data_IF_418801606785
#
_entry.id   IF_418801606785
#
_cell.length_a   1.000
_cell.length_b   1.000
_cell.length_c   1.000
_cell.angle_alpha   90.00
_cell.angle_beta   90.00
_cell.angle_gamma   90.00
#
_symmetry.space_group_name_H-M   'P 1'
#
loop_
_entity.id
_entity.type
_entity.pdbx_description
1 polymer ?
#
# COMPACT_ATOMS: atom_id res chain seq x y z
N UNK A 1 -12.95 20.06 -4.74
CA UNK A 1 -14.30 19.22 -5.14
C UNK A 1 -13.55 18.35 -5.80
N UNK A 2 -12.47 18.19 -6.42
CA UNK A 2 -11.61 16.67 -6.84
C UNK A 2 -11.00 15.64 -5.80
N UNK A 3 -10.55 16.63 -4.83
CA UNK A 3 -9.74 15.78 -4.29
C UNK A 3 -10.81 14.80 -3.13
N UNK A 4 -11.96 15.90 -2.81
CA UNK A 4 -13.36 15.23 -2.37
C UNK A 4 -13.26 14.08 -2.11
N UNK A 5 -13.75 13.90 -3.75
CA UNK A 5 -14.11 12.82 -4.39
C UNK A 5 -12.56 11.70 -4.58
N UNK A 6 -11.77 11.98 -4.91
CA UNK A 6 -10.19 11.14 -4.69
C UNK A 6 -10.19 10.42 -3.59
N UNK A 7 -10.74 10.62 -2.10
CA UNK A 7 -10.64 10.20 -0.95
C UNK A 7 -11.36 9.28 -0.42
N UNK A 8 -13.10 10.29 -0.99
CA UNK A 8 -14.12 9.37 -0.38
C UNK A 8 -14.35 8.00 -1.12
N UNK A 9 -14.07 7.86 -2.31
CA UNK A 9 -13.90 6.64 -3.33
C UNK A 9 -13.52 5.64 -2.69
N UNK A 10 -12.05 5.72 -2.23
CA UNK A 10 -11.10 4.61 -1.92
C UNK A 10 -11.99 4.33 -0.67
N UNK A 11 -12.31 5.10 0.29
CA UNK A 11 -12.64 5.22 1.93
C UNK A 11 -13.83 4.05 1.85
N UNK A 12 -14.77 4.41 0.93
CA UNK A 12 -16.32 3.09 0.21
C UNK A 12 -16.29 2.54 -0.13
N UNK A 13 -14.81 2.32 -0.85
CA UNK A 13 -14.27 0.54 -1.12
C UNK A 13 -14.21 0.15 -0.33
N UNK A 14 -12.63 0.15 0.70
CA UNK A 14 -12.27 -0.15 1.84
C UNK A 14 -13.77 -0.37 3.00
N UNK A 15 -14.55 0.43 3.09
CA UNK A 15 -15.24 0.24 4.40
C UNK A 15 -16.29 -0.75 3.79
N UNK A 16 -16.89 -1.05 2.22
CA UNK A 16 -17.37 -2.09 1.56
C UNK A 16 -16.68 -3.56 1.82
N UNK A 17 -15.59 -3.14 1.08
CA UNK A 17 -14.57 -4.61 1.15
C UNK A 17 -14.62 -4.95 2.40
N UNK A 18 -14.59 -4.29 3.81
CA UNK A 18 -14.64 -4.42 4.86
C UNK A 18 -15.79 -5.40 5.56
N UNK A 19 -16.81 -4.63 5.26
CA UNK A 19 -17.89 -5.32 5.54
C UNK A 19 -18.78 -6.38 4.57
N UNK A 20 -17.76 -7.12 3.94
CA UNK A 20 -17.76 -8.47 3.76
C UNK A 20 -17.26 -9.51 4.41
N UNK A 21 -16.92 -9.11 5.88
CA UNK A 21 -16.47 -9.89 7.18
C UNK A 21 -17.88 -10.76 7.56
N UNK A 22 -19.03 -9.92 7.42
CA UNK A 22 -20.23 -10.31 8.09
C UNK A 22 -21.14 -11.20 6.92
N UNK A 23 -20.82 -11.27 5.83
CA UNK A 23 -20.92 -12.09 4.56
C UNK A 23 -21.03 -13.34 4.47
N UNK A 24 -19.41 -13.32 4.53
CA UNK A 24 -18.15 -14.30 4.39
C UNK A 24 -17.33 -15.02 5.50
N UNK A 25 -18.10 -14.13 6.41
CA UNK A 25 -17.52 -14.95 7.94
C UNK A 25 -16.18 -15.49 7.89
N UNK A 26 -15.86 -16.97 8.34
CA UNK A 26 -14.75 -17.39 8.48
C UNK A 26 -14.40 -18.37 7.44
N UNK A 27 -15.57 -18.39 6.28
CA UNK A 27 -15.20 -19.38 5.24
C UNK A 27 -14.58 -18.94 3.86
N UNK A 28 -14.13 -17.52 4.26
CA UNK A 28 -13.00 -17.43 2.40
C UNK A 28 -12.54 -18.32 2.52
N UNK A 29 -12.81 -18.98 1.35
CA UNK A 29 -11.71 -19.89 0.45
C UNK A 29 -10.66 -19.88 0.61
N UNK A 30 -9.41 -20.42 0.55
CA UNK A 30 -7.83 -19.59 0.12
C UNK A 30 -7.74 -19.14 -1.16
N UNK A 31 -7.74 -19.75 -2.17
CA UNK A 31 -7.93 -19.12 -3.73
C UNK A 31 -8.87 -17.96 -3.76
N UNK A 32 -10.15 -17.60 -3.46
CA UNK A 32 -10.47 -16.44 -3.33
C UNK A 32 -9.47 -15.41 -2.83
N UNK A 33 -9.31 -15.79 -1.47
CA UNK A 33 -8.27 -14.55 -1.00
C UNK A 33 -7.32 -14.34 -1.71
N UNK A 34 -6.33 -15.41 -2.18
CA UNK A 34 -5.11 -15.08 -3.29
C UNK A 34 -5.36 -14.04 -4.29
N UNK A 35 -6.71 -14.58 -5.16
CA UNK A 35 -6.71 -13.95 -6.14
C UNK A 35 -7.25 -12.67 -5.83
N UNK A 36 -7.89 -12.23 -4.76
CA UNK A 36 -8.18 -10.85 -4.71
C UNK A 36 -6.83 -10.09 -4.00
N UNK A 37 -5.81 -10.75 -3.29
CA UNK A 37 -4.59 -9.97 -2.93
C UNK A 37 -3.40 -10.10 -4.66
N UNK A 38 -3.83 -10.50 -5.01
CA UNK A 38 -2.97 -10.56 -6.17
C UNK A 38 -4.04 -9.39 -7.06
N UNK A 39 -5.02 -9.65 -7.55
CA UNK A 39 -6.17 -8.81 -8.50
C UNK A 39 -5.52 -7.11 -7.42
N UNK A 40 -5.21 -7.26 -6.20
CA UNK A 40 -4.73 -5.13 -5.98
C UNK A 40 -3.65 -5.22 -6.08
N UNK A 41 -2.77 -5.99 -5.33
CA UNK A 41 -0.63 -6.23 -6.20
C UNK A 41 -1.25 -5.85 -7.59
N UNK A 42 -1.56 -6.34 -8.37
CA UNK A 42 -1.19 -6.15 -10.02
C UNK A 42 -2.15 -4.94 -10.00
N UNK A 43 -2.91 -4.26 -9.52
CA UNK A 43 -3.43 -2.78 -10.10
C UNK A 43 -2.03 -1.94 -9.81
N UNK A 44 -2.07 -2.10 -8.23
CA UNK A 44 -1.21 -0.73 -7.62
C UNK A 44 -0.20 -0.94 -8.22
N UNK A 45 0.41 -1.85 -8.80
CA UNK A 45 1.86 -2.39 -10.08
C UNK A 45 1.34 -1.69 -11.36
N UNK A 46 0.22 -2.22 -11.50
CA UNK A 46 -0.12 -0.76 -13.47
C UNK A 46 -0.40 0.54 -12.67
N UNK A 47 -1.30 0.83 -11.37
CA UNK A 47 -1.39 2.32 -11.06
C UNK A 47 0.34 2.74 -11.19
N UNK A 48 1.24 2.29 -10.19
CA UNK A 48 2.59 2.82 -10.11
C UNK A 48 3.72 3.09 -11.07
N UNK A 49 3.48 2.17 -12.59
CA UNK A 49 3.69 2.48 -13.68
C UNK A 49 3.07 3.59 -14.55
N UNK A 50 2.25 3.14 -15.27
CA UNK A 50 1.19 3.80 -16.00
C UNK A 50 0.81 5.48 -15.83
N UNK A 51 0.42 5.53 -13.83
CA UNK A 51 -0.42 6.69 -13.22
C UNK A 51 0.67 7.73 -12.89
N UNK A 52 1.99 6.88 -12.61
CA UNK A 52 2.61 7.83 -11.60
C UNK A 52 4.39 7.57 -12.07
N UNK A 53 5.02 6.57 -12.54
CA UNK A 53 5.67 6.51 -13.23
C UNK A 53 6.09 7.22 -14.71
N UNK A 54 5.57 7.02 -15.55
CA UNK A 54 5.37 7.55 -16.99
C UNK A 54 4.94 9.07 -16.78
N UNK A 55 3.84 9.07 -16.19
CA UNK A 55 3.43 10.69 -16.10
C UNK A 55 5.01 11.61 -15.48
N UNK A 56 5.63 10.90 -14.19
CA UNK A 56 6.49 12.03 -13.59
C UNK A 56 7.81 11.89 -14.32
N UNK A 57 8.32 11.28 -15.50
CA UNK A 57 9.04 11.28 -16.62
C UNK A 57 8.58 12.15 -17.66
N UNK A 58 7.56 12.01 -17.85
CA UNK A 58 7.03 13.36 -18.98
C UNK A 58 7.16 14.64 -18.45
N UNK A 59 6.91 15.14 -16.97
CA UNK A 59 6.75 15.95 -16.72
C UNK A 59 8.42 16.24 -16.25
N UNK A 60 9.39 15.87 -16.07
CA UNK A 60 10.73 15.94 -16.09
C UNK A 60 11.56 16.46 -17.32
N UNK A 61 10.88 15.36 -18.27
CA UNK A 61 11.49 16.24 -19.53
C UNK A 61 10.88 17.36 -20.00
N UNK A 62 10.06 18.24 -19.79
CA UNK A 62 9.64 19.64 -19.99
C UNK A 62 10.66 20.55 -18.90
N UNK A 63 11.51 19.93 -17.24
CA UNK A 63 11.39 21.22 -16.89
C UNK A 63 13.17 20.43 -16.90
N UNK A 64 13.86 19.30 -16.89
CA UNK A 64 15.37 19.15 -16.89
C UNK A 64 15.72 18.40 -18.19
N UNK A 65 17.23 18.66 -18.44
CA UNK A 65 17.56 17.71 -19.51
C UNK A 65 17.66 16.52 -19.31
N UNK A 66 17.98 16.07 -17.96
CA UNK A 66 17.74 14.51 -17.60
C UNK A 66 16.38 14.20 -17.37
N UNK A 67 15.90 14.04 -17.89
CA UNK A 67 14.36 13.59 -17.41
C UNK A 67 13.84 12.46 -16.41
N UNK A 68 14.75 11.78 -16.63
CA UNK A 68 14.76 10.17 -16.12
C UNK A 68 15.07 10.34 -14.44
N UNK A 69 16.44 11.39 -13.88
CA UNK A 69 17.27 11.12 -12.89
C UNK A 69 16.22 11.58 -11.88
N UNK A 70 15.64 12.92 -11.81
CA UNK A 70 14.03 13.35 -11.11
C UNK A 70 13.56 11.83 -10.70
N UNK A 71 13.15 11.07 -11.34
CA UNK A 71 11.58 10.39 -11.22
C UNK A 71 12.41 9.11 -10.78
N UNK A 72 13.89 8.80 -11.12
CA UNK A 72 14.95 7.36 -10.45
C UNK A 72 14.83 8.09 -9.21
N UNK A 73 15.55 9.35 -8.85
CA UNK A 73 15.82 9.44 -7.35
C UNK A 73 14.65 9.69 -6.44
N UNK A 74 13.21 10.33 -7.00
CA UNK A 74 11.98 10.27 -6.21
C UNK A 74 11.50 8.66 -5.58
N UNK A 75 11.80 7.66 -6.84
CA UNK A 75 11.18 6.49 -6.61
C UNK A 75 12.38 5.84 -5.57
N UNK A 76 14.02 5.86 -5.94
CA UNK A 76 14.52 5.36 -4.81
C UNK A 76 14.30 5.94 -3.50
N UNK A 77 13.93 7.15 -3.50
CA UNK A 77 13.90 8.15 -1.74
C UNK A 77 12.44 7.36 -1.65
N UNK A 78 11.68 7.43 -2.29
CA UNK A 78 10.30 6.79 -1.86
C UNK A 78 10.50 4.86 -0.85
N UNK A 79 10.90 4.63 -1.77
CA UNK A 79 11.35 3.13 -1.67
C UNK A 79 12.22 3.21 -0.25
N UNK A 80 13.24 3.79 0.01
CA UNK A 80 14.25 3.81 0.94
C UNK A 80 13.11 4.65 2.22
N UNK A 81 12.27 5.30 1.92
CA UNK A 81 11.37 5.97 3.38
C UNK A 81 10.43 4.99 3.77
N UNK A 82 9.75 4.07 2.67
CA UNK A 82 8.85 3.22 2.86
C UNK A 82 9.40 1.96 3.28
N UNK A 83 10.81 1.47 3.32
CA UNK A 83 11.66 0.93 3.94
C UNK A 83 12.06 0.91 5.36
N UNK A 84 12.21 2.25 5.68
CA UNK A 84 12.87 2.85 6.78
C UNK A 84 11.43 2.74 7.39
N UNK A 85 10.64 3.44 7.44
CA UNK A 85 9.09 2.93 8.24
C UNK A 85 8.85 1.32 8.41
N UNK A 86 8.84 0.78 7.80
CA UNK A 86 8.42 -0.43 7.73
C UNK A 86 9.14 -1.27 8.34
N UNK A 87 10.99 -1.04 8.66
CA UNK A 87 11.88 -1.55 10.02
C UNK A 87 11.63 -0.82 10.82
N UNK A 88 10.88 0.46 11.12
CA UNK A 88 10.92 1.01 12.73
C UNK A 88 9.91 0.56 13.02
N UNK A 89 8.49 0.60 12.35
CA UNK A 89 7.20 0.10 13.18
C UNK A 89 7.11 -1.07 13.33
N UNK A 90 6.66 -1.30 14.67
CA UNK A 90 6.51 -2.91 15.28
C UNK A 90 4.93 -3.33 14.40
N UNK A 91 5.11 -3.78 13.88
CA UNK A 91 4.43 -4.60 12.69
C UNK A 91 4.09 -6.30 13.08
N UNK A 92 3.10 -6.53 12.94
CA UNK A 92 3.11 -8.39 12.45
C UNK A 92 2.21 -8.78 11.17
N UNK A 93 2.89 -9.51 10.07
CA UNK A 93 2.47 -10.06 8.85
C UNK A 93 1.25 -10.82 9.70
N UNK A 94 -0.02 -11.00 8.84
CA UNK A 94 -1.54 -11.82 8.68
C UNK A 94 -0.94 -13.04 9.05
N UNK A 95 0.12 -14.10 8.48
CA UNK A 95 0.38 -15.28 8.69
C UNK A 95 2.03 -15.44 9.60
N UNK A 96 2.49 -14.61 9.67
CA UNK A 96 3.62 -14.53 10.90
C UNK A 96 3.23 -14.61 12.21
N UNK A 97 4.19 -15.69 12.98
CA UNK A 97 3.99 -15.07 14.84
C UNK A 97 5.09 -13.71 15.06
N UNK A 98 6.24 -13.60 14.09
CA UNK A 98 7.14 -12.91 14.34
C UNK A 98 6.98 -11.60 14.44
N UNK A 99 7.11 -10.52 15.58
CA UNK A 99 7.23 -9.24 15.23
C UNK A 99 8.38 -8.56 14.34
N UNK A 100 7.82 -8.03 12.99
CA UNK A 100 8.67 -7.40 12.22
C UNK A 100 9.14 -5.97 13.05
N UNK A 101 10.20 -5.19 12.60
CA UNK A 101 10.21 -3.77 13.37
C UNK A 101 11.16 -3.90 14.99
N UNK A 102 11.05 -2.78 15.28
CA UNK A 102 11.90 -2.52 16.84
C UNK A 102 10.80 -3.51 17.67
N UNK A 103 11.48 -4.17 18.48
CA UNK A 103 10.83 -5.39 19.59
C UNK A 103 9.53 -4.21 20.50
N UNK A 104 8.83 -4.54 20.44
CA UNK A 104 7.52 -3.73 21.42
C UNK A 104 6.63 -4.44 22.06
N UNK A 105 6.19 -4.47 23.19
CA UNK A 105 5.24 -4.89 24.03
C UNK A 105 3.86 -4.40 23.65
N UNK A 106 3.63 -3.81 22.59
CA UNK A 106 1.74 -3.74 22.22
C UNK A 106 1.48 -5.21 21.83
N UNK A 107 -0.54 -4.90 22.18
CA UNK A 107 -1.21 -5.80 21.59
C UNK A 107 -1.14 -6.07 20.40
N UNK A 108 -1.27 -7.32 19.88
CA UNK A 108 -1.29 -7.61 18.60
C UNK A 108 -2.27 -7.04 17.62
N UNK A 109 -3.60 -6.30 17.97
CA UNK A 109 -4.22 -5.27 17.20
C UNK A 109 -3.89 -4.53 16.96
N UNK A 110 -2.77 -3.76 17.85
CA UNK A 110 -2.52 -2.55 17.44
C UNK A 110 -1.40 -2.71 16.05
N UNK A 111 -0.53 -3.37 16.36
CA UNK A 111 0.49 -3.60 15.07
C UNK A 111 -0.02 -3.96 14.16
N UNK A 112 -1.24 -4.87 14.11
CA UNK A 112 -1.97 -5.38 12.64
C UNK A 112 -2.71 -4.28 12.54
N UNK A 113 -3.30 -2.75 12.92
CA UNK A 113 -3.65 -1.62 12.25
C UNK A 113 -2.37 -0.87 12.13
N UNK A 114 -1.29 -0.79 12.68
CA UNK A 114 -0.18 -0.22 11.99
C UNK A 114 0.00 -1.10 10.90
N UNK A 115 0.05 -2.10 10.41
CA UNK A 115 0.67 -3.06 9.45
C UNK A 115 -0.25 -2.11 8.43
N UNK A 116 -2.12 -2.53 8.66
CA UNK A 116 -2.72 -2.02 7.33
C UNK A 116 -2.70 -0.59 7.15
N UNK A 117 -2.23 0.37 8.11
CA UNK A 117 -2.16 1.70 7.96
C UNK A 117 -0.61 1.86 6.75
N UNK A 118 0.12 1.39 7.53
CA UNK A 118 1.47 1.27 6.32
C UNK A 118 1.23 1.17 5.06
N UNK A 119 0.40 0.28 4.78
CA UNK A 119 0.15 -0.35 3.30
C UNK A 119 -0.92 0.35 2.27
N UNK A 120 -1.60 0.89 3.12
CA UNK A 120 -2.61 2.26 2.24
C UNK A 120 -2.49 2.98 2.27
#
# INVERSE_FOLDING_TARGET
MEVFWGLIIPFIGTTLGSAMVFLMRKNMPAWVEKLLLGFAAGVMIAASVWSLLIPSLNMGAESFKISWLPACLGFLAGMGFLLLLDSLIPHIHVKSSQAEGLKSNWKKSTMLVLAVTLHN
#
